data_IF_046748461062
#
_entry.id   IF_046748461062
#
_cell.length_a   1.000
_cell.length_b   1.000
_cell.length_c   1.000
_cell.angle_alpha   90.00
_cell.angle_beta   90.00
_cell.angle_gamma   90.00
#
_symmetry.space_group_name_H-M   'P 1'
#
loop_
_entity.id
_entity.type
_entity.pdbx_description
1 polymer ?
#
# COMPACT_ATOMS: atom_id res chain seq x y z
N UNK A 1 12.15 -19.97 -10.05
CA UNK A 1 11.57 -19.58 -8.82
C UNK A 1 11.09 -18.76 -8.25
N UNK A 2 12.12 -17.87 -8.24
CA UNK A 2 12.41 -16.66 -7.00
C UNK A 2 11.53 -15.38 -7.62
N UNK A 3 11.12 -15.33 -8.77
CA UNK A 3 10.29 -14.85 -9.56
C UNK A 3 8.71 -14.94 -9.06
N UNK A 4 8.45 -16.04 -9.52
CA UNK A 4 6.95 -16.83 -8.67
C UNK A 4 6.98 -16.91 -7.08
N UNK A 5 7.96 -16.43 -6.56
CA UNK A 5 7.37 -16.10 -5.35
C UNK A 5 7.92 -15.03 -4.91
N UNK A 6 8.40 -13.96 -5.76
CA UNK A 6 7.86 -12.42 -5.69
C UNK A 6 6.80 -12.24 -6.60
N UNK A 7 6.35 -12.56 -7.25
CA UNK A 7 4.60 -12.74 -7.74
C UNK A 7 3.92 -13.08 -6.61
N UNK A 8 4.26 -14.18 -5.74
CA UNK A 8 3.01 -14.31 -4.66
C UNK A 8 3.28 -13.65 -3.70
N UNK A 9 4.44 -12.47 -3.32
CA UNK A 9 4.43 -11.73 -2.25
C UNK A 9 3.89 -10.30 -2.51
N UNK A 10 3.83 -10.16 -4.09
CA UNK A 10 3.72 -8.82 -4.68
C UNK A 10 1.79 -8.82 -4.15
N UNK A 11 0.97 -10.19 -4.76
CA UNK A 11 -0.12 -10.59 -4.67
C UNK A 11 -0.45 -10.54 -3.22
N UNK A 12 0.11 -11.26 -2.46
CA UNK A 12 -0.11 -10.67 -0.79
C UNK A 12 -0.24 -9.22 -0.25
N UNK A 13 1.02 -8.25 -1.15
CA UNK A 13 1.09 -7.32 -0.86
C UNK A 13 -0.20 -6.64 -1.35
N UNK A 14 -0.95 -6.78 -2.54
CA UNK A 14 -1.54 -6.48 -3.07
C UNK A 14 -3.17 -6.85 -2.23
N UNK A 15 -3.57 -7.58 -1.51
CA UNK A 15 -4.25 -7.73 -1.09
C UNK A 15 -4.59 -7.17 0.47
N UNK A 16 -3.34 -7.01 1.05
CA UNK A 16 -3.72 -6.23 2.21
C UNK A 16 -3.89 -4.91 1.86
N UNK A 17 -3.57 -4.28 0.98
CA UNK A 17 -4.07 -2.75 0.60
C UNK A 17 -5.16 -2.52 0.02
N UNK A 18 -5.51 -3.56 -0.72
CA UNK A 18 -7.23 -3.98 -0.89
C UNK A 18 -7.88 -3.72 0.34
N UNK A 19 -7.40 -4.11 1.18
CA UNK A 19 -8.24 -4.41 2.30
C UNK A 19 -8.07 -2.96 3.45
N UNK A 20 -6.92 -1.67 3.03
CA UNK A 20 -7.05 -0.67 3.61
C UNK A 20 -8.06 0.26 2.54
N UNK A 21 -8.09 -0.25 1.55
CA UNK A 21 -9.36 0.43 0.84
C UNK A 21 -10.48 0.00 1.01
N UNK A 22 -10.92 -1.20 1.58
CA UNK A 22 -11.94 -1.56 1.74
C UNK A 22 -12.40 -0.91 3.11
N UNK A 23 -11.81 -0.84 4.10
CA UNK A 23 -11.69 -0.37 5.63
C UNK A 23 -12.40 0.99 5.44
N UNK A 24 -11.46 1.80 4.42
CA UNK A 24 -11.56 3.19 4.50
C UNK A 24 -12.92 3.37 3.98
N UNK A 25 -13.55 2.59 2.92
CA UNK A 25 -14.74 2.68 2.25
C UNK A 25 -15.67 2.57 3.58
N UNK A 26 -15.77 1.39 4.48
CA UNK A 26 -16.74 0.92 5.82
C UNK A 26 -16.48 1.90 6.71
N UNK A 27 -15.47 3.04 7.24
CA UNK A 27 -15.71 3.75 7.94
C UNK A 27 -15.86 5.19 7.55
N UNK A 28 -16.02 5.07 6.04
CA UNK A 28 -16.17 6.35 5.23
C UNK A 28 -17.64 6.55 5.13
N UNK A 29 -18.59 5.30 4.90
CA UNK A 29 -20.17 4.93 4.76
C UNK A 29 -20.81 4.79 6.17
N UNK A 30 -19.71 4.21 7.16
CA UNK A 30 -20.76 4.02 8.57
C UNK A 30 -19.92 4.23 9.83
N UNK A 31 -19.11 5.01 9.51
CA UNK A 31 -18.60 5.79 10.70
C UNK A 31 -18.79 7.17 11.04
N UNK A 32 -17.52 7.84 11.25
CA UNK A 32 -17.42 9.32 11.26
C UNK A 32 -16.18 9.34 10.86
N UNK A 33 -15.65 11.39 10.77
CA UNK A 33 -14.38 11.60 10.17
C UNK A 33 -13.44 10.94 11.71
N UNK A 34 -13.38 10.96 12.93
CA UNK A 34 -12.71 10.31 14.10
C UNK A 34 -12.11 9.16 13.67
N UNK A 35 -13.49 8.26 13.90
CA UNK A 35 -13.14 6.87 13.46
C UNK A 35 -12.22 6.39 12.29
N UNK A 36 -12.60 7.09 11.14
CA UNK A 36 -11.41 7.14 9.91
C UNK A 36 -9.82 7.88 10.59
N UNK A 37 -10.05 8.86 11.33
CA UNK A 37 -8.50 9.45 11.80
C UNK A 37 -7.99 8.29 12.54
N UNK A 38 -8.82 7.79 13.47
CA UNK A 38 -8.50 6.73 14.10
C UNK A 38 -7.59 5.37 14.05
N UNK A 39 -8.29 5.38 12.05
CA UNK A 39 -6.86 4.41 11.74
C UNK A 39 -5.73 4.73 11.45
N UNK A 40 -5.26 6.05 11.10
CA UNK A 40 -4.30 6.96 11.00
C UNK A 40 -3.26 7.08 12.09
N UNK A 41 -3.91 6.67 13.07
CA UNK A 41 -3.16 7.39 14.07
C UNK A 41 -2.68 6.74 15.25
N UNK A 42 -2.29 6.61 16.25
CA UNK A 42 -1.59 5.95 17.10
C UNK A 42 0.05 6.22 17.49
N UNK A 43 0.92 6.57 16.75
CA UNK A 43 2.18 6.77 16.67
C UNK A 43 2.55 7.20 18.06
N UNK A 44 4.00 7.40 18.37
CA UNK A 44 4.55 8.40 19.38
C UNK A 44 3.80 9.65 19.27
N UNK A 45 4.44 10.02 17.88
CA UNK A 45 3.95 11.92 17.47
C UNK A 45 2.48 11.85 17.19
N UNK A 46 1.76 11.25 16.71
CA UNK A 46 0.01 11.02 16.59
C UNK A 46 -0.84 10.35 17.28
N UNK A 47 -0.42 10.42 18.73
CA UNK A 47 -1.81 9.96 20.22
C UNK A 47 -3.01 10.22 19.76
N UNK A 48 -4.00 9.10 19.85
CA UNK A 48 -5.03 9.19 19.36
C UNK A 48 -5.84 9.68 20.86
N UNK A 49 -5.57 10.55 21.71
CA UNK A 49 -5.81 10.78 23.15
C UNK A 49 -5.55 12.56 22.87
N UNK A 50 -4.71 12.71 22.57
CA UNK A 50 -3.97 13.88 22.43
C UNK A 50 -4.17 14.45 21.13
N UNK A 51 -4.77 13.84 20.19
CA UNK A 51 -5.15 14.47 18.72
C UNK A 51 -6.55 15.32 18.93
N UNK A 52 -6.37 16.16 18.43
CA UNK A 52 -7.68 17.57 18.23
C UNK A 52 -9.08 16.70 17.41
N UNK A 53 -9.55 16.48 17.33
CA UNK A 53 -10.54 16.17 16.21
C UNK A 53 -11.14 17.42 15.85
N UNK A 54 -11.90 17.30 14.24
CA UNK A 54 -12.59 18.22 13.94
C UNK A 54 -13.80 18.47 14.80
N UNK A 55 -14.56 19.69 14.83
CA UNK A 55 -15.51 19.84 15.33
C UNK A 55 -16.55 20.69 14.33
N UNK A 56 -16.48 21.36 13.47
CA UNK A 56 -17.26 21.83 12.14
C UNK A 56 -17.16 21.15 11.30
N UNK A 57 -18.67 21.15 11.03
CA UNK A 57 -19.86 20.33 9.93
C UNK A 57 -18.70 20.27 8.46
N UNK A 58 -18.13 21.59 7.52
CA UNK A 58 -17.55 21.43 6.92
C UNK A 58 -15.92 21.15 6.84
N UNK A 59 -15.09 21.51 7.61
CA UNK A 59 -13.94 20.55 7.86
C UNK A 59 -13.60 19.55 8.14
N UNK A 60 -14.56 19.05 8.81
CA UNK A 60 -15.13 17.57 9.08
C UNK A 60 -15.35 16.77 7.78
N UNK A 61 -16.35 17.05 6.96
CA UNK A 61 -16.20 17.20 5.60
C UNK A 61 -15.11 16.91 4.60
N UNK A 62 -14.19 18.09 4.82
CA UNK A 62 -13.30 18.37 3.88
C UNK A 62 -11.94 16.76 4.34
N UNK A 63 -11.81 16.72 5.30
CA UNK A 63 -10.96 15.92 6.09
C UNK A 63 -11.60 14.05 5.65
N UNK A 64 -12.93 13.75 5.70
CA UNK A 64 -13.57 12.44 5.40
C UNK A 64 -13.50 12.05 4.03
N UNK A 65 -13.08 13.72 3.39
CA UNK A 65 -13.01 13.41 1.47
C UNK A 65 -11.26 13.12 1.10
N UNK A 66 -10.54 13.73 2.21
CA UNK A 66 -9.12 13.59 1.59
C UNK A 66 -9.07 12.19 2.10
N UNK A 67 -9.49 11.80 3.27
CA UNK A 67 -8.90 10.09 3.89
C UNK A 67 -9.10 9.27 3.24
N UNK A 68 -10.66 9.43 2.67
CA UNK A 68 -11.65 8.18 1.88
C UNK A 68 -10.40 7.69 0.73
N UNK A 69 -10.38 9.69 0.02
CA UNK A 69 -9.40 9.07 -1.27
C UNK A 69 -8.31 9.01 -1.07
N UNK A 70 -7.22 9.30 0.11
CA UNK A 70 -6.04 8.41 0.60
C UNK A 70 -6.35 6.46 0.41
N UNK A 71 -7.35 6.04 1.45
CA UNK A 71 -7.77 5.03 1.29
C UNK A 71 -7.75 3.90 -0.36
N UNK A 72 -8.73 4.75 -0.83
CA UNK A 72 -8.91 4.67 -2.40
C UNK A 72 -7.84 4.58 -3.19
N UNK A 73 -6.73 5.44 -3.03
CA UNK A 73 -5.73 5.33 -3.59
C UNK A 73 -4.91 4.08 -3.21
N UNK A 74 -4.76 3.94 -1.89
CA UNK A 74 -3.50 2.53 -1.26
C UNK A 74 -4.51 1.12 -2.05
N UNK A 75 -5.66 1.44 -1.52
CA UNK A 75 -6.71 -0.03 -2.57
C UNK A 75 -6.39 -0.11 -4.16
N UNK A 76 -6.19 1.11 -4.58
CA UNK A 76 -6.19 1.32 -6.29
C UNK A 76 -4.95 0.83 -6.93
N UNK A 77 -3.64 1.10 -5.74
CA UNK A 77 -1.84 0.13 -5.66
C UNK A 77 -2.45 -1.33 -5.70
N UNK A 78 -3.43 -1.69 -4.72
CA UNK A 78 -3.49 -2.96 -4.18
C UNK A 78 -4.02 -3.75 -5.39
N UNK A 79 -4.52 -3.12 -6.25
CA UNK A 79 -5.23 -3.52 -7.39
C UNK A 79 -3.98 -3.68 -8.87
N UNK A 80 -3.23 -2.69 -8.60
CA UNK A 80 -2.14 -2.49 -9.47
C UNK A 80 -1.43 -3.48 -9.24
N UNK A 81 -0.66 -3.97 -7.94
CA UNK A 81 -0.41 -5.01 -7.65
C UNK A 81 -0.92 -6.68 -7.99
N UNK A 82 -2.16 -6.67 -8.09
CA UNK A 82 -2.26 -7.79 -8.56
C UNK A 82 -2.48 -8.31 -10.11
N UNK A 83 -2.10 -7.34 -10.89
CA UNK A 83 -2.20 -6.93 -12.16
C UNK A 83 -0.47 -7.53 -12.90
N UNK A 84 0.21 -6.68 -11.67
CA UNK A 84 1.86 -6.66 -12.18
C UNK A 84 2.09 -7.98 -11.80
N UNK A 85 2.12 -8.82 -10.64
CA UNK A 85 1.74 -10.07 -10.04
C UNK A 85 1.59 -11.29 -11.02
N UNK A 86 0.90 -11.10 -11.62
CA UNK A 86 0.34 -11.49 -12.79
C UNK A 86 1.41 -11.79 -13.95
N UNK A 87 2.19 -10.37 -14.52
CA UNK A 87 2.35 -10.40 -15.40
C UNK A 87 4.17 -11.21 -14.73
N UNK A 88 4.34 -10.77 -13.65
CA UNK A 88 5.56 -11.39 -13.47
C UNK A 88 5.61 -12.84 -13.27
N UNK A 89 4.61 -13.70 -12.91
CA UNK A 89 4.35 -14.81 -12.75
C UNK A 89 4.48 -15.74 -14.06
N UNK A 90 3.07 -15.09 -14.77
CA UNK A 90 2.82 -16.08 -16.20
C UNK A 90 3.54 -14.95 -17.57
N UNK A 91 3.81 -13.97 -17.53
CA UNK A 91 5.06 -13.24 -18.59
C UNK A 91 6.20 -12.84 -18.07
N UNK A 92 7.00 -13.36 -16.75
CA UNK A 92 8.34 -12.82 -16.54
C UNK A 92 9.10 -11.51 -16.62
N UNK A 93 7.43 -10.38 -16.63
CA UNK A 93 8.15 -9.23 -17.51
C UNK A 93 8.70 -8.57 -16.53
N UNK A 94 9.79 -7.77 -16.72
CA UNK A 94 11.10 -6.93 -16.20
C UNK A 94 9.59 -5.35 -16.33
N UNK A 95 9.04 -5.06 -17.28
CA UNK A 95 8.21 -3.70 -16.85
C UNK A 95 7.67 -3.91 -16.01
N UNK A 96 7.15 -5.25 -15.65
CA UNK A 96 6.24 -5.24 -14.29
C UNK A 96 6.66 -5.50 -12.93
N UNK A 97 8.29 -5.83 -12.93
CA UNK A 97 8.93 -5.51 -11.83
C UNK A 97 9.32 -3.78 -11.49
N UNK A 98 9.46 -3.60 -13.07
CA UNK A 98 10.18 -1.70 -12.79
C UNK A 98 8.94 -0.81 -12.20
N UNK A 99 7.74 -1.25 -12.39
CA UNK A 99 6.54 -0.59 -12.03
C UNK A 99 6.12 -1.04 -10.47
N UNK A 100 6.75 -2.43 -10.40
CA UNK A 100 6.60 -2.75 -9.14
C UNK A 100 7.65 -1.84 -7.85
N UNK A 101 9.00 -1.83 -8.66
CA UNK A 101 10.36 -1.26 -8.33
C UNK A 101 9.97 0.50 -7.43
N UNK A 102 9.24 1.13 -8.81
CA UNK A 102 9.67 2.51 -8.86
C UNK A 102 7.91 3.05 -8.82
N UNK A 103 6.90 2.78 -9.11
CA UNK A 103 5.62 3.36 -8.65
C UNK A 103 5.06 2.75 -7.16
N UNK A 104 5.02 1.39 -7.15
CA UNK A 104 5.16 1.22 -5.90
C UNK A 104 5.94 1.44 -4.93
N UNK A 105 7.38 1.42 -5.06
CA UNK A 105 8.07 2.25 -4.19
C UNK A 105 8.08 3.62 -3.43
N UNK A 106 7.51 4.59 -4.51
CA UNK A 106 7.08 5.95 -4.39
C UNK A 106 5.97 6.10 -3.67
N UNK A 107 4.94 4.70 -3.71
CA UNK A 107 4.17 5.05 -3.05
C UNK A 107 4.88 4.62 -1.12
N UNK A 108 5.09 3.56 -1.32
CA UNK A 108 5.41 3.08 0.42
C UNK A 108 6.51 3.81 0.34
N UNK A 109 7.56 4.37 0.27
CA UNK A 109 8.67 5.16 0.88
C UNK A 109 7.78 6.73 0.79
N UNK A 110 6.94 7.20 0.26
CA UNK A 110 5.89 8.34 0.71
C UNK A 110 4.76 7.66 1.97
N UNK A 111 4.53 7.07 2.24
CA UNK A 111 3.92 6.72 3.64
C UNK A 111 4.74 6.47 4.76
N UNK A 112 5.61 5.28 4.29
CA UNK A 112 7.14 5.14 5.28
C UNK A 112 7.42 6.69 5.92
N UNK A 113 8.01 7.31 5.14
CA UNK A 113 8.50 8.50 5.33
C UNK A 113 7.68 9.56 6.51
N UNK A 114 6.50 9.86 5.41
CA UNK A 114 5.51 10.78 6.02
C UNK A 114 4.83 10.55 7.46
N UNK A 115 4.54 9.26 7.49
CA UNK A 115 2.89 8.86 8.61
C UNK A 115 3.99 7.46 9.04
N UNK A 116 4.92 7.16 9.19
CA UNK A 116 5.31 6.06 10.08
C UNK A 116 6.46 5.89 10.59
N UNK A 117 7.61 6.59 9.88
CA UNK A 117 8.63 6.86 10.79
C UNK A 117 8.55 8.41 11.41
N UNK A 118 7.65 8.91 11.22
CA UNK A 118 7.42 10.47 11.71
C UNK A 118 6.81 10.43 12.94
N UNK A 119 6.27 9.08 13.08
CA UNK A 119 5.76 8.54 14.38
C UNK A 119 4.33 8.78 14.28
N UNK A 120 3.65 9.66 13.58
CA UNK A 120 2.06 9.64 13.12
C UNK A 120 1.22 8.39 13.41
N UNK A 121 1.96 7.49 12.85
CA UNK A 121 0.50 6.63 12.52
C UNK A 121 1.46 4.93 13.61
N UNK A 122 0.52 4.59 14.49
CA UNK A 122 1.20 3.09 14.70
C UNK A 122 2.25 2.07 14.32
N UNK A 123 3.12 1.60 14.84
CA UNK A 123 3.99 1.07 14.57
C UNK A 123 3.81 -0.49 14.49
N UNK A 124 2.55 -0.75 13.93
CA UNK A 124 2.20 -2.53 14.23
C UNK A 124 2.25 -3.35 12.44
N UNK A 125 1.65 -4.37 12.57
CA UNK A 125 2.07 -5.33 12.00
C UNK A 125 1.02 -5.34 10.26
N UNK A 126 0.25 -4.45 10.54
CA UNK A 126 -0.45 -3.96 9.71
C UNK A 126 0.10 -2.74 8.62
N UNK A 127 0.55 -1.80 9.55
CA UNK A 127 1.19 -0.52 9.04
C UNK A 127 2.78 -0.85 8.21
N UNK A 128 3.32 -1.86 9.20
CA UNK A 128 4.74 -2.06 8.62
C UNK A 128 4.63 -3.75 7.72
N UNK A 129 3.50 -4.55 7.69
CA UNK A 129 3.54 -5.76 6.75
C UNK A 129 3.48 -5.43 5.25
N UNK A 130 3.26 -4.53 4.63
CA UNK A 130 3.04 -3.89 3.07
C UNK A 130 4.37 -3.48 3.28
N UNK A 131 4.91 -2.29 3.19
CA UNK A 131 6.30 -2.33 3.20
C UNK A 131 7.46 -3.43 3.52
N UNK A 132 7.31 -4.23 4.28
CA UNK A 132 8.32 -5.35 4.48
C UNK A 132 7.80 -5.92 3.24
N UNK A 133 6.84 -6.62 2.62
CA UNK A 133 6.44 -7.69 1.99
C UNK A 133 6.99 -6.73 0.17
N UNK A 134 6.98 -5.45 0.22
CA UNK A 134 7.62 -5.23 -0.92
C UNK A 134 8.77 -5.37 -1.13
N UNK A 135 9.56 -4.53 0.26
CA UNK A 135 11.28 -4.79 0.17
C UNK A 135 11.84 -6.73 -0.30
N UNK A 136 11.09 -6.93 0.12
CA UNK A 136 11.31 -8.86 -0.11
C UNK A 136 11.09 -9.02 -1.55
N UNK A 137 10.21 -9.05 -2.41
CA UNK A 137 9.50 -8.47 -3.51
C UNK A 137 10.68 -8.09 -4.46
N UNK A 138 10.98 -6.68 -4.04
CA UNK A 138 12.14 -5.78 -4.79
C UNK A 138 13.68 -6.69 -5.15
N UNK A 139 13.74 -7.17 -3.57
CA UNK A 139 15.35 -7.92 -3.53
C UNK A 139 15.40 -9.33 -4.32
N UNK A 140 14.09 -10.72 -4.18
CA UNK A 140 13.74 -11.77 -4.29
C UNK A 140 13.57 -12.30 -6.08
N UNK A 141 12.52 -10.81 -7.18
CA UNK A 141 12.17 -10.99 -8.16
C UNK A 141 13.04 -10.96 -9.15
N UNK A 142 14.05 -10.51 -9.24
CA UNK A 142 14.99 -10.32 -10.27
C UNK A 142 15.62 -11.71 -10.26
N UNK A 143 15.98 -12.33 -9.63
CA UNK A 143 16.95 -13.52 -9.49
C UNK A 143 16.04 -15.07 -10.63
N UNK A 144 15.09 -14.08 -10.60
CA UNK A 144 13.99 -15.43 -11.34
C UNK A 144 13.11 -14.82 -12.42
N UNK A 145 13.44 -13.51 -13.11
CA UNK A 145 13.35 -12.80 -14.20
C UNK A 145 14.48 -13.41 -15.17
N UNK A 146 13.41 -13.43 -16.76
CA UNK A 146 14.87 -13.85 -17.65
C UNK A 146 15.11 -12.78 -18.02
N UNK A 147 16.67 -13.22 -18.16
CA UNK A 147 18.35 -12.75 -18.30
C UNK A 147 17.69 -12.16 -20.24
N UNK A 148 17.79 -10.68 -20.88
CA UNK A 148 17.25 -9.93 -21.25
C UNK A 148 18.40 -11.13 -22.83
N UNK A 149 17.63 -11.59 -23.64
CA UNK A 149 17.46 -12.07 -24.70
C UNK A 149 17.40 -13.37 -25.72
N UNK A 150 16.07 -13.01 -25.08
CA UNK A 150 15.75 -14.40 -25.91
C UNK A 150 13.76 -13.36 -26.50
N UNK A 151 13.55 -12.86 -27.22
CA UNK A 151 12.70 -12.90 -28.02
C UNK A 151 12.25 -13.95 -28.69
N UNK A 152 11.70 -14.49 -28.11
CA UNK A 152 11.17 -15.95 -28.62
C UNK A 152 9.58 -15.20 -28.91
N UNK A 153 9.57 -14.87 -30.64
CA UNK A 153 8.42 -15.32 -31.16
C UNK A 153 7.72 -16.46 -30.96
N UNK A 154 7.12 -16.39 -30.29
CA UNK A 154 5.52 -17.75 -30.14
C UNK A 154 4.43 -17.00 -31.00
#
# INVERSE_FOLDING_TARGET
>A
MSAKIGAILLLLWGILHIWVGAEGIHQYLAGDVQTQWKMLLGGVNGSKEAFQFVSDEMTGNVHSRLLINFCLDVGGYGVLAIFLAWMIWGQGSWLAYWITVLVIGIADLAFLFNMLLSGIIEPNIGTIGGPVLWFIVVLITPFGLPKGNKLVLR
#
